data_IF_547523725559
#
_entry.id   IF_547523725559
#
_cell.length_a   1.000
_cell.length_b   1.000
_cell.length_c   1.000
_cell.angle_alpha   90.00
_cell.angle_beta   90.00
_cell.angle_gamma   90.00
#
_symmetry.space_group_name_H-M   'P 1'
#
loop_
_entity.id
_entity.type
_entity.pdbx_description
1 polymer ?
#
# COMPACT_ATOMS: atom_id res chain seq x y z
N UNK A 1 -3.25 2.76 -28.66
CA UNK A 1 -3.56 4.64 -28.35
C UNK A 1 -3.98 4.68 -26.80
N UNK A 2 -3.11 4.55 -25.67
CA UNK A 2 -3.65 4.84 -24.20
C UNK A 2 -4.22 6.28 -24.60
N UNK A 3 -5.55 6.42 -23.82
CA UNK A 3 -6.46 7.75 -24.23
C UNK A 3 -5.98 8.69 -22.42
N UNK A 4 -5.66 9.74 -22.90
CA UNK A 4 -4.72 10.79 -21.80
C UNK A 4 -5.91 11.14 -21.00
N UNK A 5 -7.49 10.98 -21.06
CA UNK A 5 -8.33 11.80 -20.59
C UNK A 5 -7.78 11.33 -19.11
N UNK A 6 -8.39 12.50 -18.51
CA UNK A 6 -8.54 13.25 -17.43
C UNK A 6 -9.91 12.88 -16.39
N UNK A 7 -10.48 12.25 -15.88
CA UNK A 7 -11.99 12.48 -15.44
C UNK A 7 -12.67 12.55 -13.98
N UNK A 8 -11.50 12.32 -13.06
CA UNK A 8 -11.46 11.99 -11.83
C UNK A 8 -10.79 13.58 -10.97
N UNK A 9 -11.14 13.57 -9.49
CA UNK A 9 -10.76 14.94 -9.17
C UNK A 9 -8.77 15.01 -8.64
N UNK A 10 -8.58 13.78 -9.03
CA UNK A 10 -6.81 13.75 -8.79
C UNK A 10 -6.19 13.67 -10.18
N UNK A 11 -4.85 14.16 -9.89
CA UNK A 11 -4.13 14.05 -11.52
C UNK A 11 -3.83 12.77 -11.33
N UNK A 12 -3.83 12.60 -13.34
CA UNK A 12 -3.23 11.04 -13.89
C UNK A 12 -2.23 10.96 -14.78
N UNK A 13 -1.09 10.50 -14.38
CA UNK A 13 -0.20 10.52 -15.60
C UNK A 13 0.32 9.20 -16.13
N UNK A 14 -0.21 9.43 -17.59
CA UNK A 14 0.11 8.40 -17.97
C UNK A 14 0.92 8.08 -18.47
N UNK A 15 1.69 6.96 -19.07
CA UNK A 15 3.05 6.01 -19.76
C UNK A 15 3.07 6.55 -21.41
N UNK A 16 2.48 7.80 -21.87
CA UNK A 16 2.30 7.50 -23.39
C UNK A 16 3.48 7.35 -24.07
N UNK A 17 4.78 8.06 -24.11
CA UNK A 17 5.71 7.89 -24.71
C UNK A 17 6.98 6.78 -24.74
N UNK A 18 6.46 6.09 -23.83
CA UNK A 18 6.98 4.68 -23.37
C UNK A 18 8.92 5.47 -23.01
N UNK A 19 8.58 6.93 -22.96
CA UNK A 19 10.33 7.54 -22.05
C UNK A 19 10.94 7.09 -21.35
N UNK A 20 12.46 6.54 -22.17
CA UNK A 20 13.17 6.19 -21.56
C UNK A 20 14.07 6.44 -19.71
N UNK A 21 14.05 4.83 -19.57
CA UNK A 21 14.09 5.24 -17.92
C UNK A 21 15.10 5.99 -17.35
N UNK A 22 16.69 5.77 -18.50
CA UNK A 22 17.61 6.76 -18.35
C UNK A 22 17.58 8.33 -18.23
N UNK A 23 16.57 8.21 -19.23
CA UNK A 23 16.23 10.24 -19.48
C UNK A 23 15.34 10.57 -18.01
N UNK A 24 14.61 9.86 -17.49
CA UNK A 24 14.05 10.29 -16.50
C UNK A 24 15.27 10.30 -15.12
N UNK A 25 15.50 9.20 -14.87
CA UNK A 25 16.72 9.27 -14.07
C UNK A 25 17.75 10.36 -14.22
N UNK A 26 17.88 10.93 -14.97
CA UNK A 26 19.21 12.17 -15.51
C UNK A 26 18.80 13.41 -14.48
N UNK A 27 16.78 13.28 -14.78
CA UNK A 27 16.17 14.24 -13.93
C UNK A 27 16.03 14.19 -12.39
N UNK A 28 15.82 12.92 -12.08
CA UNK A 28 15.49 12.32 -10.54
C UNK A 28 17.24 12.65 -10.02
N UNK A 29 18.29 12.63 -10.54
CA UNK A 29 19.99 13.04 -10.17
C UNK A 29 19.75 14.18 -9.63
N UNK A 30 19.39 15.26 -10.63
CA UNK A 30 19.21 16.87 -10.71
C UNK A 30 18.38 16.99 -9.27
N UNK A 31 17.35 16.54 -9.48
CA UNK A 31 15.91 16.86 -8.23
C UNK A 31 16.80 16.28 -6.78
N UNK A 32 17.22 15.46 -6.86
CA UNK A 32 17.93 14.65 -5.67
C UNK A 32 18.54 15.85 -4.68
N UNK A 33 19.41 16.74 -5.36
CA UNK A 33 19.88 17.67 -5.15
C UNK A 33 19.63 18.99 -4.35
N UNK A 34 18.04 19.29 -4.61
CA UNK A 34 16.86 19.57 -3.79
C UNK A 34 15.80 19.29 -2.97
N UNK A 35 15.46 17.34 -3.38
CA UNK A 35 14.67 16.95 -3.11
C UNK A 35 14.91 15.41 -2.90
N UNK A 36 16.21 14.84 -1.75
CA UNK A 36 16.50 14.05 -1.65
C UNK A 36 15.43 12.48 -1.71
N UNK A 37 15.48 11.85 -2.09
CA UNK A 37 14.69 10.38 -2.17
C UNK A 37 14.79 9.40 -1.44
N UNK A 38 13.64 8.33 -0.84
CA UNK A 38 14.02 7.62 -0.14
C UNK A 38 13.24 6.28 -0.70
N UNK A 39 12.78 4.83 -0.06
CA UNK A 39 12.67 3.84 -0.44
C UNK A 39 12.46 2.94 0.80
N UNK A 40 11.27 2.44 1.13
CA UNK A 40 10.62 1.69 2.21
C UNK A 40 10.50 0.32 1.03
N UNK A 41 11.18 -0.86 2.03
CA UNK A 41 10.71 -2.08 1.41
C UNK A 41 10.33 -2.88 2.78
N UNK A 42 9.04 -3.22 2.87
CA UNK A 42 8.95 -3.96 4.06
C UNK A 42 8.22 -5.58 3.37
N UNK A 43 9.08 -6.24 4.23
CA UNK A 43 9.84 -7.89 3.21
C UNK A 43 9.61 -8.59 4.69
N UNK A 44 9.13 -10.11 4.31
CA UNK A 44 9.47 -11.09 5.30
C UNK A 44 11.04 -11.63 4.94
N UNK A 45 11.32 -12.48 6.01
CA UNK A 45 12.47 -13.03 5.30
C UNK A 45 12.33 -14.18 4.41
N UNK A 46 10.79 -14.93 4.61
CA UNK A 46 10.86 -15.80 3.42
C UNK A 46 10.84 -15.42 1.83
N UNK A 47 10.80 -13.92 1.53
CA UNK A 47 10.90 -13.20 0.42
C UNK A 47 12.29 -13.27 -0.34
N UNK A 48 13.00 -13.35 0.65
CA UNK A 48 14.53 -13.16 0.40
C UNK A 48 15.14 -14.50 0.15
N UNK A 49 14.54 -15.48 0.20
CA UNK A 49 14.45 -17.00 -0.28
C UNK A 49 13.81 -16.36 -1.96
N UNK A 50 12.94 -16.12 -2.67
CA UNK A 50 12.37 -16.28 -3.86
C UNK A 50 12.74 -15.17 -4.35
N UNK A 51 12.43 -15.65 -5.78
CA UNK A 51 13.26 -14.72 -6.78
C UNK A 51 13.08 -13.06 -7.50
N UNK A 52 12.06 -12.50 -6.74
CA UNK A 52 10.98 -11.85 -6.86
C UNK A 52 11.98 -10.51 -5.87
N UNK A 53 12.21 -10.54 -4.70
CA UNK A 53 13.35 -9.78 -4.25
C UNK A 53 14.98 -9.67 -4.50
N UNK A 54 15.08 -10.85 -5.18
CA UNK A 54 16.82 -10.98 -5.59
C UNK A 54 16.96 -9.96 -7.35
N UNK A 55 15.32 -9.86 -8.43
CA UNK A 55 15.66 -8.96 -9.18
C UNK A 55 15.19 -7.89 -8.43
N UNK A 56 14.65 -7.22 -7.78
CA UNK A 56 14.08 -6.47 -7.09
C UNK A 56 15.60 -5.54 -6.77
N UNK A 57 16.21 -6.23 -5.53
CA UNK A 57 17.79 -5.31 -5.54
C UNK A 57 18.87 -5.74 -6.54
N UNK A 58 18.88 -6.38 -7.52
CA UNK A 58 19.34 -5.83 -8.65
C UNK A 58 19.60 -4.94 -9.49
N UNK A 59 17.92 -4.76 -9.37
CA UNK A 59 17.40 -3.26 -10.71
C UNK A 59 17.60 -1.86 -9.59
N UNK A 60 17.69 -2.45 -8.20
CA UNK A 60 17.66 -1.24 -7.45
C UNK A 60 19.31 -1.03 -7.48
N UNK A 61 20.04 -2.08 -6.95
CA UNK A 61 21.53 -1.43 -7.26
C UNK A 61 21.87 -0.69 -8.42
N UNK A 62 21.19 -0.63 -9.46
CA UNK A 62 21.60 0.31 -10.56
C UNK A 62 20.90 1.86 -10.64
N UNK A 63 20.17 2.18 -9.42
CA UNK A 63 19.30 2.96 -9.02
C UNK A 63 20.07 4.19 -8.32
N UNK A 64 20.47 5.62 -9.47
CA UNK A 64 21.27 6.67 -8.49
C UNK A 64 21.19 7.84 -8.15
N UNK A 65 19.93 7.50 -7.74
CA UNK A 65 19.53 9.21 -7.59
C UNK A 65 18.88 8.62 -5.36
N UNK A 66 18.81 7.71 -5.55
CA UNK A 66 18.41 7.28 -4.04
C UNK A 66 19.39 7.54 -3.01
N UNK A 67 18.72 7.95 -1.55
CA UNK A 67 19.21 8.56 -0.57
C UNK A 67 19.60 7.71 0.42
N UNK A 68 18.74 6.96 0.37
CA UNK A 68 18.66 5.66 1.66
C UNK A 68 17.58 4.76 1.23
N UNK A 69 17.70 3.55 1.22
CA UNK A 69 16.69 2.00 1.44
C UNK A 69 16.64 1.96 2.80
N UNK A 70 15.38 1.80 3.11
CA UNK A 70 14.93 1.13 4.37
C UNK A 70 14.14 0.08 4.71
N UNK A 71 14.54 -1.00 4.54
CA UNK A 71 13.90 -2.52 4.39
C UNK A 71 13.63 -2.54 5.83
N UNK A 72 12.46 -3.05 5.91
CA UNK A 72 11.44 -3.57 7.46
C UNK A 72 11.93 -5.24 7.59
N UNK A 73 12.30 -5.87 8.07
CA UNK A 73 12.72 -7.04 7.92
C UNK A 73 12.10 -8.06 9.28
N UNK A 74 10.52 -8.43 9.14
CA UNK A 74 9.80 -9.71 9.55
C UNK A 74 10.14 -10.82 9.68
N UNK A 75 9.89 -11.45 10.68
CA UNK A 75 9.75 -12.91 10.67
C UNK A 75 11.32 -13.46 10.29
N UNK A 76 12.42 -12.54 11.06
CA UNK A 76 13.61 -13.14 10.96
C UNK A 76 13.74 -13.54 12.36
N UNK A 77 14.83 -14.65 12.61
CA UNK A 77 15.83 -15.02 13.48
C UNK A 77 17.28 -14.24 13.89
N UNK A 78 18.37 -14.33 14.67
CA UNK A 78 19.38 -13.77 13.99
C UNK A 78 20.38 -14.15 13.28
N UNK A 79 20.34 -15.07 12.82
CA UNK A 79 21.55 -15.61 11.66
C UNK A 79 20.50 -15.25 9.88
N UNK A 80 19.15 -15.49 10.27
CA UNK A 80 18.55 -14.68 9.28
C UNK A 80 18.79 -13.54 9.14
N UNK A 81 18.43 -12.80 10.07
CA UNK A 81 19.50 -11.31 9.96
C UNK A 81 20.42 -10.82 9.37
N UNK A 82 21.35 -11.81 10.02
CA UNK A 82 22.80 -11.49 9.35
C UNK A 82 23.08 -11.81 7.83
N UNK A 83 22.38 -12.89 7.72
CA UNK A 83 22.00 -13.42 6.63
C UNK A 83 21.36 -12.31 5.44
N UNK A 84 20.57 -11.88 5.93
CA UNK A 84 19.75 -10.37 5.42
C UNK A 84 20.91 -9.38 5.10
N UNK A 85 21.61 -9.19 6.17
CA UNK A 85 22.41 -7.81 6.06
C UNK A 85 23.40 -8.60 5.11
N UNK A 86 24.06 -9.34 4.74
CA UNK A 86 24.75 -10.03 3.45
C UNK A 86 24.40 -9.79 2.13
N UNK A 87 22.51 -10.50 2.06
CA UNK A 87 22.05 -9.89 0.76
C UNK A 87 22.05 -8.59 0.41
N UNK A 88 21.30 -7.63 1.12
CA UNK A 88 21.34 -5.98 0.81
C UNK A 88 22.80 -5.57 0.58
N UNK A 89 23.99 -6.43 1.03
CA UNK A 89 25.11 -5.21 0.59
C UNK A 89 25.48 -5.21 -0.26
N UNK A 90 24.48 -5.72 -1.30
CA UNK A 90 24.93 -5.89 -2.91
C UNK A 90 24.22 -4.25 -3.05
N UNK A 91 23.34 -3.62 -2.55
CA UNK A 91 22.80 -2.55 -2.80
C UNK A 91 23.78 -1.07 -2.91
N UNK A 92 24.12 -0.93 -3.78
CA UNK A 92 25.51 0.32 -3.46
C UNK A 92 24.96 1.79 -2.51
N UNK A 93 23.49 1.95 -2.46
CA UNK A 93 22.91 3.11 -1.77
C UNK A 93 23.11 2.76 0.07
N UNK A 94 23.02 4.12 0.71
CA UNK A 94 23.01 3.62 1.97
C UNK A 94 21.43 2.89 2.13
N UNK A 95 21.78 1.97 2.71
CA UNK A 95 20.61 1.17 3.20
C UNK A 95 20.39 0.27 4.54
N UNK A 96 19.26 0.05 5.41
CA UNK A 96 18.79 -0.01 6.81
C UNK A 96 18.04 -1.05 6.89
N UNK A 97 18.41 -2.14 7.67
CA UNK A 97 17.71 -2.94 7.94
C UNK A 97 16.76 -3.33 9.20
N UNK A 98 15.51 -2.84 9.59
CA UNK A 98 14.70 -3.18 10.92
C UNK A 98 14.65 -4.46 11.00
N UNK A 99 15.15 -4.85 11.66
CA UNK A 99 15.25 -6.24 12.60
C UNK A 99 13.61 -6.18 13.46
N UNK A 100 12.29 -6.18 12.84
CA UNK A 100 11.40 -5.94 13.44
C UNK A 100 11.38 -6.86 14.84
N UNK A 101 11.84 -8.46 14.93
CA UNK A 101 11.38 -9.43 15.28
C UNK A 101 12.86 -9.40 16.54
N UNK A 102 13.94 -8.56 16.42
CA UNK A 102 15.01 -8.26 16.87
C UNK A 102 15.05 -7.81 18.48
N UNK A 103 15.90 -7.83 19.39
CA UNK A 103 15.75 -7.58 20.59
C UNK A 103 15.84 -6.00 20.85
N UNK A 104 16.08 -5.14 20.13
CA UNK A 104 16.34 -3.96 20.65
C UNK A 104 15.13 -2.93 19.81
N UNK A 105 14.75 -3.33 18.91
CA UNK A 105 13.29 -2.96 18.57
C UNK A 105 11.87 -3.78 19.43
N UNK A 106 12.09 -4.69 19.80
CA UNK A 106 10.83 -5.98 20.76
C UNK A 106 10.75 -4.69 21.89
N UNK A 107 12.43 -4.05 22.44
CA UNK A 107 11.84 -3.81 23.81
C UNK A 107 11.36 -2.49 23.80
N UNK A 108 11.88 -1.82 22.37
CA UNK A 108 11.06 -0.21 22.14
C UNK A 108 9.72 -0.29 22.00
N UNK A 109 9.21 -1.61 21.56
CA UNK A 109 7.77 -2.13 20.60
C UNK A 109 6.85 -2.12 22.11
N UNK A 110 7.91 -3.43 23.28
CA UNK A 110 7.11 -3.63 24.40
C UNK A 110 6.75 -1.98 25.15
N UNK A 111 7.65 -1.35 25.44
CA UNK A 111 7.85 0.15 26.42
C UNK A 111 6.43 1.44 25.32
N UNK A 112 6.31 1.04 24.37
CA UNK A 112 5.40 1.73 23.83
C UNK A 112 3.74 0.95 23.56
N UNK A 113 3.94 -0.63 23.78
CA UNK A 113 2.40 -1.26 23.90
C UNK A 113 1.70 -0.74 25.47
N UNK A 114 2.81 -0.39 26.17
CA UNK A 114 2.21 -0.54 27.88
C UNK A 114 1.68 0.87 28.38
N UNK A 115 1.87 1.63 27.42
CA UNK A 115 0.78 2.90 26.78
C UNK A 115 -0.11 3.14 26.01
N UNK A 116 -0.28 1.56 24.81
CA UNK A 116 -1.66 1.90 23.97
C UNK A 116 -0.76 2.36 22.76
N UNK A 117 0.65 2.32 22.66
CA UNK A 117 1.16 3.28 21.71
C UNK A 117 1.60 2.54 20.48
N UNK A 118 1.96 0.86 20.86
CA UNK A 118 2.46 0.00 20.09
C UNK A 118 1.36 -0.71 18.99
N UNK A 119 1.29 -0.57 17.34
CA UNK A 119 0.59 -1.27 17.05
C UNK A 119 0.52 -2.93 17.59
N UNK A 120 -0.95 -2.75 17.77
CA UNK A 120 -1.45 -4.21 18.26
C UNK A 120 -1.71 -5.89 17.46
N UNK A 121 -1.17 -5.64 16.15
CA UNK A 121 -1.73 -7.10 15.22
C UNK A 121 -0.13 -6.87 14.65
N UNK A 122 0.74 -8.06 13.85
CA UNK A 122 1.00 -8.15 13.51
C UNK A 122 0.82 -8.08 12.09
N UNK A 123 1.67 -7.42 10.68
CA UNK A 123 1.55 -7.60 9.50
C UNK A 123 2.20 -6.32 8.88
N UNK A 124 2.12 -6.31 7.63
CA UNK A 124 2.53 -5.45 6.67
C UNK A 124 2.31 -3.54 7.01
N UNK A 125 1.31 -3.51 7.40
CA UNK A 125 0.77 -2.18 8.34
C UNK A 125 2.06 -1.84 9.38
N UNK A 126 2.31 -2.91 9.63
CA UNK A 126 2.99 -2.38 11.24
C UNK A 126 4.49 -2.64 10.98
N UNK A 127 4.81 -3.38 10.25
CA UNK A 127 6.12 -3.21 9.34
C UNK A 127 6.66 -1.92 8.73
N UNK A 128 5.51 -1.08 7.92
CA UNK A 128 5.73 -0.01 7.68
C UNK A 128 5.75 0.85 8.24
N UNK A 129 4.67 1.12 9.68
CA UNK A 129 4.58 2.17 10.71
C UNK A 129 5.76 1.79 11.27
N UNK A 130 6.96 0.92 11.76
CA UNK A 130 8.12 0.96 12.33
C UNK A 130 9.42 1.39 11.08
N UNK A 131 9.16 1.14 9.76
CA UNK A 131 10.14 1.92 8.44
C UNK A 131 9.98 3.55 8.71
N UNK A 132 8.37 3.67 8.72
CA UNK A 132 8.48 5.28 9.17
C UNK A 132 8.64 6.27 10.00
N UNK A 133 9.07 5.70 10.95
CA UNK A 133 9.53 5.63 11.91
C UNK A 133 11.18 5.94 12.15
N UNK A 134 11.84 4.91 11.43
CA UNK A 134 13.31 5.04 11.32
C UNK A 134 13.37 6.04 10.40
N UNK A 135 12.71 6.06 9.22
CA UNK A 135 12.59 6.98 8.01
C UNK A 135 12.23 8.82 8.50
N UNK A 136 11.54 8.57 9.43
CA UNK A 136 11.17 10.10 10.19
C UNK A 136 12.91 10.37 10.79
N UNK A 137 13.27 9.01 11.70
CA UNK A 137 14.30 9.30 12.42
C UNK A 137 15.27 9.56 11.93
N UNK A 138 15.58 9.35 10.74
CA UNK A 138 16.99 9.60 9.88
C UNK A 138 17.37 10.62 9.24
N UNK A 139 16.03 11.75 9.04
CA UNK A 139 15.81 12.89 8.30
C UNK A 139 16.60 13.23 7.10
N UNK A 140 16.85 11.88 6.24
CA UNK A 140 17.72 11.60 4.93
C UNK A 140 16.97 11.67 3.97
N UNK A 141 15.80 11.64 3.85
CA UNK A 141 14.65 11.69 2.63
C UNK A 141 13.68 12.78 2.63
N UNK A 142 13.02 13.63 1.45
CA UNK A 142 12.14 14.38 1.90
C UNK A 142 11.23 14.07 0.93
N UNK A 143 11.39 12.84 0.14
CA UNK A 143 10.16 12.07 -0.21
C UNK A 143 10.39 10.57 -0.33
N UNK A 144 9.99 9.63 0.22
CA UNK A 144 10.04 8.53 0.04
C UNK A 144 9.09 7.68 -0.84
N UNK A 145 9.39 6.49 -1.35
CA UNK A 145 8.41 5.36 -2.26
C UNK A 145 8.30 4.59 -1.37
N UNK A 146 7.48 3.32 -1.13
CA UNK A 146 7.18 2.21 -0.90
C UNK A 146 6.56 1.27 -1.93
N UNK A 147 7.71 0.10 -1.79
CA UNK A 147 7.29 -0.76 -2.72
C UNK A 147 6.72 -1.91 -2.05
N UNK A 148 6.46 -2.81 -2.65
CA UNK A 148 6.36 -4.75 -1.83
C UNK A 148 7.56 -5.11 -2.58
N UNK A 149 7.67 -6.64 -1.93
CA UNK A 149 8.96 -6.94 -2.38
C UNK A 149 8.80 -8.47 -2.90
N UNK A 150 7.52 -8.29 -3.38
CA UNK A 150 7.01 -9.95 -4.19
C UNK A 150 6.63 -9.04 -5.69
N UNK A 151 6.93 -8.00 -6.09
CA UNK A 151 7.00 -7.96 -7.63
C UNK A 151 7.80 -8.54 -8.51
N UNK A 152 7.62 -9.95 -9.41
CA UNK A 152 7.98 -10.00 -10.07
C UNK A 152 8.47 -9.65 -11.37
N UNK A 153 7.69 -8.79 -11.76
CA UNK A 153 8.45 -8.26 -12.98
C UNK A 153 8.72 -6.97 -12.80
N UNK A 154 9.76 -6.32 -11.75
CA UNK A 154 10.49 -5.07 -11.17
C UNK A 154 11.21 -4.49 -12.02
N UNK A 155 10.89 -3.20 -12.29
CA UNK A 155 12.29 -2.68 -13.18
C UNK A 155 12.56 -1.48 -12.98
N UNK A 156 13.40 -0.65 -12.51
CA UNK A 156 13.68 0.57 -12.14
C UNK A 156 13.33 1.98 -12.48
N UNK A 157 12.30 1.66 -13.71
CA UNK A 157 11.51 2.30 -14.09
C UNK A 157 10.74 2.56 -13.27
N UNK A 158 9.64 1.60 -12.56
CA UNK A 158 8.33 2.04 -11.91
C UNK A 158 8.56 3.11 -10.69
N UNK A 159 10.25 2.42 -9.77
CA UNK A 159 10.38 3.30 -8.92
C UNK A 159 10.18 4.74 -9.28
N UNK A 160 11.23 5.12 -10.43
CA UNK A 160 11.53 6.13 -11.12
C UNK A 160 10.27 7.10 -11.70
N UNK A 161 9.17 6.51 -12.08
CA UNK A 161 7.99 6.94 -12.16
C UNK A 161 7.42 7.58 -10.39
N UNK A 162 7.28 6.37 -10.30
CA UNK A 162 6.45 6.87 -9.02
C UNK A 162 7.23 8.08 -8.30
N UNK A 163 8.50 8.56 -8.03
CA UNK A 163 8.80 9.45 -6.94
C UNK A 163 8.79 10.64 -8.12
N UNK A 164 8.98 10.45 -9.02
CA UNK A 164 8.62 11.95 -10.23
C UNK A 164 7.78 12.74 -9.46
N UNK A 165 6.75 12.46 -10.05
CA UNK A 165 5.90 14.29 -9.08
C UNK A 165 6.14 14.96 -7.82
N UNK A 166 7.06 13.78 -6.83
CA UNK A 166 7.16 14.55 -5.36
C UNK A 166 8.55 14.95 -5.58
N UNK A 167 9.21 14.16 -6.44
CA UNK A 167 10.99 14.73 -6.21
C UNK A 167 10.88 15.84 -7.49
N UNK A 168 10.02 16.21 -8.63
CA UNK A 168 10.33 17.43 -9.50
C UNK A 168 9.60 18.26 -8.46
N UNK A 169 10.91 19.82 -8.14
CA UNK A 169 11.07 20.90 -7.40
C UNK A 169 9.62 21.79 -7.85
N UNK A 170 9.53 21.96 -9.22
CA UNK A 170 8.40 22.30 -10.03
C UNK A 170 6.99 22.06 -10.18
N UNK A 171 6.81 20.54 -9.15
CA UNK A 171 5.09 20.22 -9.11
C UNK A 171 5.18 20.18 -7.21
N UNK A 172 4.00 20.37 -6.98
CA UNK A 172 3.16 20.62 -6.18
C UNK A 172 2.60 19.38 -5.42
N UNK A 173 2.69 18.61 -5.55
CA UNK A 173 1.91 17.11 -5.06
C UNK A 173 2.72 16.45 -3.50
N UNK A 174 1.79 16.26 -2.90
CA UNK A 174 1.95 15.34 -1.81
C UNK A 174 2.54 13.93 -1.50
N UNK A 175 1.14 13.35 -2.46
CA UNK A 175 1.23 11.84 -2.66
C UNK A 175 0.62 11.46 -4.07
N UNK A 176 1.64 10.44 -4.41
CA UNK A 176 1.54 9.51 -5.33
C UNK A 176 1.15 8.25 -5.31
N UNK A 177 0.22 7.84 -6.17
CA UNK A 177 -0.21 6.17 -6.07
C UNK A 177 0.25 5.47 -7.50
N UNK A 178 0.91 4.59 -7.64
CA UNK A 178 0.95 3.48 -9.19
C UNK A 178 -0.06 2.93 -9.45
N UNK A 179 -0.30 2.58 -10.73
CA UNK A 179 -0.86 2.43 -11.31
C UNK A 179 -0.56 1.03 -12.39
N UNK A 180 -1.52 0.22 -12.87
CA UNK A 180 -0.66 -0.94 -13.88
C UNK A 180 -1.71 -1.79 -14.40
N UNK A 181 -1.62 -2.32 -14.99
CA UNK A 181 -2.59 -3.19 -15.19
C UNK A 181 -2.07 -4.31 -14.90
N UNK A 182 -2.97 -5.52 -14.69
CA UNK A 182 -2.71 -7.00 -14.34
C UNK A 182 -2.89 -8.27 -15.33
N UNK A 183 -2.63 -8.18 -15.50
CA UNK A 183 -2.33 -9.70 -17.04
C UNK A 183 -1.26 -10.86 -16.76
N UNK A 184 -1.62 -11.49 -16.23
CA UNK A 184 -0.50 -12.63 -16.27
C UNK A 184 -1.24 -14.01 -16.66
N UNK A 185 -0.42 -15.17 -17.19
CA UNK A 185 -1.18 -16.40 -17.50
C UNK A 185 -2.49 -16.20 -18.54
N UNK A 186 -2.18 -15.22 -19.31
CA UNK A 186 -3.53 -14.98 -20.34
C UNK A 186 -4.60 -14.99 -19.62
N UNK A 187 -4.93 -14.61 -18.38
CA UNK A 187 -5.97 -13.82 -17.70
C UNK A 187 -5.84 -12.68 -16.99
N UNK A 188 -6.86 -12.01 -16.67
CA UNK A 188 -7.18 -10.64 -15.19
C UNK A 188 -7.27 -10.97 -14.24
N UNK A 189 -6.41 -10.29 -13.69
CA UNK A 189 -5.76 -10.58 -12.17
C UNK A 189 -6.45 -9.58 -11.59
N UNK A 190 -6.77 -9.37 -10.04
CA UNK A 190 -6.92 -8.41 -9.57
C UNK A 190 -8.23 -8.17 -8.53
N UNK A 191 -8.49 -9.76 -8.38
CA UNK A 191 -10.04 -9.88 -8.08
C UNK A 191 -10.63 -8.88 -7.01
N UNK A 192 -10.30 -8.53 -6.04
CA UNK A 192 -10.63 -7.66 -5.08
C UNK A 192 -10.42 -6.25 -5.38
N UNK A 193 -9.06 -5.75 -6.39
CA UNK A 193 -9.69 -4.55 -7.00
C UNK A 193 -11.35 -4.77 -8.12
N UNK A 194 -11.01 -5.22 -9.03
CA UNK A 194 -12.02 -5.31 -10.13
C UNK A 194 -13.62 -5.68 -9.64
N UNK A 195 -13.58 -7.02 -8.74
CA UNK A 195 -14.94 -7.26 -8.16
C UNK A 195 -15.48 -7.04 -6.73
N UNK A 196 -14.33 -6.46 -6.07
CA UNK A 196 -15.15 -6.01 -4.49
C UNK A 196 -14.80 -4.55 -4.61
N UNK A 197 -13.65 -3.71 -5.06
CA UNK A 197 -13.71 -2.33 -4.49
C UNK A 197 -14.56 -1.68 -5.39
N UNK A 198 -13.80 -1.73 -6.39
CA UNK A 198 -14.98 -0.98 -7.83
C UNK A 198 -16.67 -0.92 -7.24
N UNK A 199 -16.80 -2.20 -7.55
CA UNK A 199 -18.66 -2.36 -7.48
C UNK A 199 -19.15 -2.02 -5.90
N UNK A 200 -18.17 -2.17 -5.06
CA UNK A 200 -18.56 -1.87 -3.75
C UNK A 200 -18.59 -0.44 -3.29
N UNK A 201 -17.77 0.43 -3.94
CA UNK A 201 -17.59 2.25 -3.81
C UNK A 201 -18.87 2.76 -4.99
N UNK A 202 -18.95 1.91 -5.75
CA UNK A 202 -20.37 2.42 -6.41
C UNK A 202 -21.64 1.93 -6.04
N UNK A 203 -21.72 0.97 -5.19
CA UNK A 203 -23.17 0.88 -4.35
C UNK A 203 -23.01 1.42 -3.28
N UNK A 204 -21.89 2.14 -2.18
CA UNK A 204 -21.93 2.97 -1.42
C UNK A 204 -22.29 4.10 -1.82
N UNK A 205 -22.00 4.86 -3.21
CA UNK A 205 -22.60 5.84 -3.36
C UNK A 205 -24.33 5.82 -3.85
N UNK A 206 -24.61 4.73 -4.48
CA UNK A 206 -25.91 4.47 -4.64
C UNK A 206 -26.64 4.38 -3.30
N UNK A 207 -26.36 3.63 -2.34
CA UNK A 207 -26.95 3.33 -0.96
C UNK A 207 -27.25 4.47 0.04
N UNK A 208 -26.05 5.03 0.18
CA UNK A 208 -26.07 6.52 0.98
C UNK A 208 -25.91 7.43 0.51
N UNK A 209 -25.81 7.75 -0.83
CA UNK A 209 -25.89 8.90 -1.79
C UNK A 209 -24.63 9.33 -2.20
N UNK A 210 -24.52 10.74 -2.59
CA UNK A 210 -23.13 11.25 -3.37
C UNK A 210 -22.12 11.60 -2.41
N UNK A 211 -21.30 11.53 -1.96
CA UNK A 211 -19.95 11.61 -1.22
C UNK A 211 -18.21 11.67 -2.05
N UNK A 212 -17.97 13.10 -1.57
CA UNK A 212 -16.44 13.35 -2.25
C UNK A 212 -15.18 12.18 -1.61
N UNK A 213 -15.69 11.91 -0.65
CA UNK A 213 -14.52 11.00 -0.22
C UNK A 213 -14.69 9.87 -1.32
N UNK A 214 -15.77 9.27 -1.69
CA UNK A 214 -15.89 7.95 -2.74
C UNK A 214 -15.41 8.68 -4.14
N UNK A 215 -15.78 9.73 -4.58
CA UNK A 215 -15.70 9.87 -5.84
C UNK A 215 -13.66 10.26 -5.62
N UNK A 216 -13.18 10.41 -4.74
CA UNK A 216 -11.73 10.24 -4.22
C UNK A 216 -11.22 9.04 -4.93
N UNK A 217 -11.89 8.02 -3.62
CA UNK A 217 -11.29 6.78 -4.27
C UNK A 217 -11.72 6.35 -5.38
N UNK A 218 -12.77 6.31 -6.00
CA UNK A 218 -13.01 6.14 -7.80
C UNK A 218 -11.99 6.39 -8.37
N UNK A 219 -11.69 7.46 -8.77
CA UNK A 219 -10.73 8.40 -9.11
C UNK A 219 -9.47 7.33 -9.49
N UNK A 220 -8.88 6.80 -7.94
CA UNK A 220 -8.05 6.05 -8.41
C UNK A 220 -8.21 4.81 -9.26
N UNK A 221 -7.41 4.43 -10.23
CA UNK A 221 -7.59 3.40 -10.90
C UNK A 221 -6.86 1.78 -10.09
N UNK A 222 -5.95 1.79 -9.22
CA UNK A 222 -5.73 1.10 -8.36
C UNK A 222 -5.46 1.35 -6.89
N UNK A 223 -6.42 1.58 -6.19
CA UNK A 223 -6.12 1.89 -5.18
C UNK A 223 -6.14 1.06 -3.81
N UNK A 224 -5.74 0.34 -3.84
CA UNK A 224 -5.09 -0.94 -3.25
C UNK A 224 -3.46 -1.57 -3.99
N UNK A 225 -3.19 -0.59 -4.44
CA UNK A 225 -1.59 -0.68 -5.03
C UNK A 225 -1.06 -0.78 -4.14
N UNK A 226 0.05 -1.35 -3.59
CA UNK A 226 0.98 -1.05 -2.95
C UNK A 226 1.85 -0.29 -2.85
N UNK A 227 2.10 0.51 -4.22
CA UNK A 227 3.15 1.10 -4.40
C UNK A 227 2.74 2.36 -4.57
N UNK A 228 2.96 3.30 -3.42
CA UNK A 228 2.69 4.46 -3.54
C UNK A 228 3.96 5.79 -2.79
N UNK A 229 4.05 6.82 -3.02
CA UNK A 229 5.12 7.30 -2.95
C UNK A 229 4.38 8.87 -1.94
N UNK A 230 5.12 9.23 -1.49
CA UNK A 230 4.50 10.73 -0.46
C UNK A 230 6.07 11.74 0.05
N UNK A 231 5.64 12.78 0.63
CA UNK A 231 6.82 13.97 1.00
C UNK A 231 7.10 13.43 2.48
N UNK A 232 8.28 13.45 2.93
CA UNK A 232 8.51 12.54 4.04
C UNK A 232 7.74 13.63 5.58
N UNK A 233 7.01 14.68 5.48
CA UNK A 233 6.60 15.49 6.55
C UNK A 233 5.21 14.85 6.31
N UNK A 234 4.33 14.10 5.74
CA UNK A 234 3.58 13.26 5.56
C UNK A 234 3.51 12.15 6.03
N UNK A 235 4.34 12.02 6.48
CA UNK A 235 4.78 10.43 7.28
C UNK A 235 4.32 10.64 9.12
N UNK A 236 4.56 11.97 9.29
CA UNK A 236 4.37 12.28 10.58
C UNK A 236 3.32 12.09 10.83
N UNK A 237 2.08 13.04 10.16
CA UNK A 237 0.48 12.79 10.46
C UNK A 237 -0.28 12.03 9.95
N UNK A 238 0.12 10.90 9.38
CA UNK A 238 -0.49 9.71 9.08
C UNK A 238 -0.84 8.75 9.80
N UNK A 239 -2.11 8.20 10.13
CA UNK A 239 -2.40 7.01 10.74
C UNK A 239 -2.34 6.40 9.97
N UNK A 240 -1.47 5.06 10.39
CA UNK A 240 -1.38 3.84 9.53
C UNK A 240 -2.15 2.63 9.68
N UNK A 241 -3.00 2.08 9.14
CA UNK A 241 -3.78 1.00 9.52
C UNK A 241 -3.20 -0.03 9.74
N UNK A 242 -3.35 -0.87 10.82
CA UNK A 242 -2.23 -2.48 10.84
C UNK A 242 -2.56 -3.27 9.94
N UNK A 243 -3.52 -2.98 9.60
CA UNK A 243 -4.18 -4.48 8.74
C UNK A 243 -4.15 -4.14 7.02
N UNK A 244 -4.61 -5.12 5.92
CA UNK A 244 -4.79 -5.29 4.62
C UNK A 244 -5.44 -3.80 3.88
N UNK A 245 -6.18 -3.36 5.15
CA UNK A 245 -6.50 -1.77 5.14
C UNK A 245 -5.73 -0.42 5.01
N UNK A 246 -4.38 -1.17 4.60
CA UNK A 246 -3.45 -0.10 5.06
C UNK A 246 -3.59 0.88 3.46
N UNK A 247 -3.49 0.24 1.93
CA UNK A 247 -3.80 1.36 1.53
C UNK A 247 -4.72 2.47 1.05
N UNK A 248 -5.90 1.67 1.94
CA UNK A 248 -7.17 2.60 1.40
C UNK A 248 -7.42 3.15 2.89
N UNK A 249 -6.77 3.05 4.01
CA UNK A 249 -6.39 3.86 4.88
C UNK A 249 -5.38 4.82 4.77
N UNK A 250 -4.72 4.89 4.47
CA UNK A 250 -3.23 5.85 3.62
C UNK A 250 -4.09 6.83 2.72
N UNK A 251 -4.82 5.91 1.50
CA UNK A 251 -5.66 7.16 0.90
C UNK A 251 -7.05 7.93 1.67
N UNK A 252 -7.05 7.47 3.13
CA UNK A 252 -8.56 7.95 3.90
C UNK A 252 -7.70 9.21 4.73
N UNK A 253 -6.50 9.35 4.34
CA UNK A 253 -5.57 9.83 5.57
C UNK A 253 -5.03 11.03 4.83
N UNK A 254 -5.01 10.98 3.37
CA UNK A 254 -4.18 11.74 2.37
C UNK A 254 -5.60 12.32 2.28
N UNK A 255 -6.59 12.53 1.64
CA UNK A 255 -7.99 13.00 1.48
C UNK A 255 -7.97 13.76 2.91
N UNK A 256 -7.93 13.37 4.04
CA UNK A 256 -8.62 13.77 5.08
C UNK A 256 -7.21 15.33 5.35
N UNK A 257 -6.26 15.35 5.00
CA UNK A 257 -4.84 16.13 5.26
C UNK A 257 -4.54 17.27 4.70
N UNK A 258 -4.93 16.68 3.20
CA UNK A 258 -4.30 17.33 2.04
C UNK A 258 -5.59 17.87 0.70
N UNK A 259 -5.66 18.70 -0.16
CA UNK A 259 -6.12 18.94 -0.87
C UNK A 259 -5.93 17.68 -2.11
N UNK A 260 -6.98 17.29 -2.84
CA UNK A 260 -7.00 16.28 -3.88
C UNK A 260 -5.78 17.07 -5.40
N UNK A 261 -5.98 18.39 -5.28
CA UNK A 261 -5.24 18.85 -6.21
C UNK A 261 -3.59 18.85 -5.91
N UNK A 262 -3.57 18.10 -4.72
CA UNK A 262 -1.90 17.50 -4.36
C UNK A 262 -1.32 15.95 -4.20
N UNK A 263 -2.83 15.38 -4.91
CA UNK A 263 -2.67 13.82 -4.87
C UNK A 263 -2.51 13.77 -6.30
N UNK A 264 -1.42 12.73 -6.80
CA UNK A 264 -1.83 12.19 -8.17
C UNK A 264 -1.72 10.69 -8.40
N UNK A 265 -1.99 10.10 -9.51
CA UNK A 265 -1.29 8.63 -9.92
C UNK A 265 -0.80 8.62 -10.59
N UNK A 266 -0.02 7.34 -10.92
CA UNK A 266 1.20 7.17 -12.48
C UNK A 266 1.28 6.10 -12.66
N UNK A 267 0.85 5.57 -14.39
CA UNK A 267 1.35 4.97 -14.82
C UNK A 267 2.65 4.13 -14.69
N UNK A 268 2.92 3.44 -13.71
CA UNK A 268 4.12 2.75 -13.21
C UNK A 268 4.83 1.51 -14.25
N UNK A 269 3.73 0.65 -14.34
CA UNK A 269 4.45 -0.52 -15.66
C UNK A 269 2.96 -0.81 -16.41
N UNK A 270 3.35 -1.01 -17.55
CA UNK A 270 2.81 -2.14 -18.72
C UNK A 270 1.62 -2.95 -18.42
N UNK A 271 2.68 -4.26 -18.33
CA UNK A 271 2.12 -5.06 -16.94
C UNK A 271 2.86 -5.34 -15.89
N UNK A 272 1.94 -6.27 -14.36
CA UNK A 272 2.70 -6.10 -13.01
C UNK A 272 1.99 -7.45 -12.97
N UNK A 273 3.35 -8.23 -12.47
CA UNK A 273 2.87 -9.55 -11.93
C UNK A 273 3.16 -9.40 -10.28
N UNK A 274 2.90 -10.14 -9.65
CA UNK A 274 3.34 -10.09 -8.26
C UNK A 274 3.20 -11.90 -7.60
N UNK A 275 3.60 -12.46 -6.41
CA UNK A 275 2.82 -13.70 -5.98
C UNK A 275 1.35 -13.65 -5.61
N UNK A 276 0.88 -15.02 -5.95
CA UNK A 276 -0.68 -14.75 -6.08
C UNK A 276 -1.12 -15.48 -4.70
N UNK A 277 -2.13 -14.56 -4.30
CA UNK A 277 -2.77 -15.24 -2.90
C UNK A 277 -3.91 -16.26 -3.19
N UNK A 278 -4.07 -17.40 -2.40
CA UNK A 278 -5.13 -18.28 -2.95
C UNK A 278 -6.92 -17.31 -2.50
N UNK A 279 -8.09 -17.93 -2.96
CA UNK A 279 -9.15 -17.27 -2.61
C UNK A 279 -9.52 -17.43 -1.19
N UNK A 280 -9.15 -18.61 -0.49
CA UNK A 280 -8.91 -18.80 0.58
C UNK A 280 -7.98 -19.76 1.46
N UNK A 281 -7.55 -19.67 2.35
CA UNK A 281 -6.88 -21.30 2.90
C UNK A 281 -7.82 -22.27 2.93
N UNK A 282 -7.38 -24.11 2.73
CA UNK A 282 -7.26 -24.91 2.80
C UNK A 282 -8.71 -24.93 4.25
N UNK A 283 -8.12 -24.20 5.29
CA UNK A 283 -9.20 -24.43 6.25
C UNK A 283 -11.05 -23.35 5.94
N UNK A 284 -11.06 -22.56 4.85
CA UNK A 284 -11.85 -21.53 4.53
C UNK A 284 -11.72 -20.61 5.26
N UNK A 285 -10.36 -20.41 6.25
CA UNK A 285 -10.28 -18.51 6.90
C UNK A 285 -9.20 -17.98 5.98
N UNK A 286 -8.61 -16.95 6.05
CA UNK A 286 -7.26 -16.52 5.40
C UNK A 286 -7.63 -16.10 4.11
N UNK A 287 -6.87 -16.11 3.27
CA UNK A 287 -6.45 -15.69 1.97
C UNK A 287 -7.53 -14.28 1.59
N UNK A 288 -7.71 -13.90 0.22
CA UNK A 288 -8.60 -12.64 0.11
C UNK A 288 -10.14 -12.15 0.90
N UNK A 289 -10.51 -13.64 1.43
CA UNK A 289 -11.54 -13.39 2.46
C UNK A 289 -11.58 -12.39 3.79
N UNK A 290 -10.35 -12.32 4.42
CA UNK A 290 -9.35 -11.79 5.34
C UNK A 290 -9.46 -9.95 4.69
N UNK A 291 -8.71 -10.47 3.85
CA UNK A 291 -8.64 -8.91 3.16
C UNK A 291 -9.61 -8.07 2.79
N UNK A 292 -10.69 -8.74 2.14
CA UNK A 292 -11.88 -8.30 1.54
C UNK A 292 -12.78 -7.94 3.13
N UNK A 293 -12.79 -8.39 4.31
CA UNK A 293 -13.53 -8.01 5.66
C UNK A 293 -12.70 -6.38 6.01
N UNK A 294 -11.04 -6.72 5.90
CA UNK A 294 -10.34 -5.58 6.67
C UNK A 294 -11.01 -4.54 5.78
N UNK A 295 -10.67 -4.53 4.16
CA UNK A 295 -11.56 -2.94 3.51
C UNK A 295 -12.26 -3.17 3.19
N UNK A 296 -13.65 -3.40 3.82
CA UNK A 296 -14.72 -2.85 3.94
C UNK A 296 -15.10 -2.32 4.82
N UNK A 297 -14.63 -3.18 6.49
CA UNK A 297 -14.41 -2.43 7.98
C UNK A 297 -14.18 -1.28 7.10
N UNK A 298 -12.58 -0.95 6.89
CA UNK A 298 -11.78 0.09 6.89
C UNK A 298 -12.94 1.12 6.14
N UNK A 299 -13.44 0.92 4.68
CA UNK A 299 -14.06 1.85 4.21
C UNK A 299 -15.63 2.44 4.93
N UNK A 300 -16.04 1.06 5.74
CA UNK A 300 -17.29 1.79 6.88
C UNK A 300 -16.81 2.49 8.01
N UNK A 301 -15.65 2.23 8.70
CA UNK A 301 -15.46 3.26 9.66
C UNK A 301 -15.37 4.80 9.15
N UNK A 302 -14.49 4.66 8.10
CA UNK A 302 -14.54 6.22 7.61
C UNK A 302 -15.56 6.76 6.90
N UNK A 303 -16.42 5.86 6.55
CA UNK A 303 -17.85 6.85 6.37
C UNK A 303 -19.05 7.05 7.26
N UNK A 304 -18.81 5.90 8.45
CA UNK A 304 -19.02 6.62 10.14
C UNK A 304 -18.36 7.83 10.80
N UNK A 305 -17.03 8.14 10.69
CA UNK A 305 -16.27 9.30 11.08
C UNK A 305 -16.76 10.38 10.11
N UNK A 306 -17.08 10.32 9.13
CA UNK A 306 -17.71 11.51 7.97
C UNK A 306 -19.50 11.71 8.38
N UNK A 307 -19.89 10.79 9.10
CA UNK A 307 -21.59 11.25 9.65
C UNK A 307 -22.20 10.44 8.51
N UNK A 308 -21.62 9.32 8.05
CA UNK A 308 -23.15 8.13 7.42
C UNK A 308 -23.54 7.70 8.65
N UNK A 309 -25.08 7.55 8.23
CA UNK A 309 -25.16 6.74 9.19
C UNK A 309 -25.55 5.04 8.50
N UNK A 310 -24.99 4.33 9.40
CA UNK A 310 -24.59 3.14 9.18
C UNK A 310 -25.98 2.34 9.77
N UNK A 311 -26.76 1.38 9.05
CA UNK A 311 -27.63 1.02 9.95
C UNK A 311 -27.69 -1.25 9.20
N UNK A 312 -28.35 -1.63 10.25
CA UNK A 312 -28.61 -2.71 9.33
C UNK A 312 -29.45 -3.35 8.23
N UNK A 313 -30.60 -2.30 8.42
CA UNK A 313 -31.03 -2.67 7.22
C UNK A 313 -30.07 -1.95 5.62
N UNK A 314 -29.50 -0.76 6.11
CA UNK A 314 -28.75 -0.24 5.22
C UNK A 314 -27.85 -0.92 4.49
N UNK A 315 -27.28 -1.97 5.38
CA UNK A 315 -26.26 -3.22 5.10
C UNK A 315 -26.87 -4.25 4.15
N UNK A 316 -28.08 -4.44 4.70
CA UNK A 316 -28.96 -5.51 3.37
C UNK A 316 -29.13 -4.73 2.44
N UNK A 317 -29.48 -3.64 1.59
CA UNK A 317 -29.30 -2.88 0.67
C UNK A 317 -28.66 -3.05 0.29
N UNK A 318 -27.18 -2.90 1.09
CA UNK A 318 -25.84 -2.55 0.38
C UNK A 318 -25.63 -4.02 -0.70
N UNK A 319 -25.92 -5.09 0.10
CA UNK A 319 -25.15 -6.26 -0.28
C UNK A 319 -25.97 -6.25 -1.57
N UNK A 320 -27.31 -6.58 -1.34
CA UNK A 320 -28.03 -6.44 -2.81
C UNK A 320 -27.41 -5.63 -3.83
N UNK A 321 -27.02 -4.36 -3.47
CA UNK A 321 -26.61 -3.32 -4.49
C UNK A 321 -25.54 -3.86 -5.04
N UNK A 322 -24.43 -4.37 -4.26
CA UNK A 322 -23.23 -5.17 -4.77
C UNK A 322 -23.13 -6.07 -5.48
N UNK A 323 -23.95 -7.09 -4.88
CA UNK A 323 -23.82 -8.18 -5.35
C UNK A 323 -24.57 -8.05 -7.25
N UNK A 324 -25.82 -7.42 -7.63
CA UNK A 324 -25.81 -6.58 -8.82
C UNK A 324 -24.76 -6.29 -9.59
N UNK A 325 -24.44 -4.52 -8.53
CA UNK A 325 -23.08 -4.28 -9.62
C UNK A 325 -21.81 -4.88 -9.50
N UNK A 326 -21.32 -5.77 -9.13
CA UNK A 326 -20.58 -6.68 -9.00
C UNK A 326 -20.72 -7.62 -10.43
N UNK A 327 -21.29 -8.43 -10.61
CA UNK A 327 -22.00 -8.93 -11.67
C UNK A 327 -22.51 -8.67 -12.99
N UNK A 328 -22.95 -7.08 -12.95
CA UNK A 328 -22.07 -6.27 -14.09
C UNK A 328 -21.01 -5.87 -14.53
N UNK A 329 -20.07 -5.98 -13.79
CA UNK A 329 -18.99 -5.31 -13.77
C UNK A 329 -17.89 -6.83 -13.91
N UNK A 330 -18.88 -7.96 -14.10
CA UNK A 330 -17.98 -9.35 -14.17
C UNK A 330 -18.20 -9.95 -15.64
N UNK A 331 -19.86 -9.35 -16.36
CA UNK A 331 -20.04 -8.93 -17.30
C UNK A 331 -18.75 -8.63 -18.12
N UNK A 332 -18.59 -7.37 -18.18
CA UNK A 332 -17.69 -6.23 -18.52
C UNK A 332 -15.87 -6.93 -18.73
N UNK A 333 -15.26 -7.58 -17.43
CA UNK A 333 -14.43 -8.19 -17.78
C UNK A 333 -14.29 -9.19 -18.33
N UNK A 334 -15.61 -10.08 -18.77
CA UNK A 334 -15.20 -11.25 -19.35
C UNK A 334 -15.86 -10.53 -20.95
N UNK A 335 -16.05 -9.59 -21.38
CA UNK A 335 -15.91 -9.10 -22.65
C UNK A 335 -14.81 -8.67 -22.97
N UNK A 336 -14.02 -8.14 -21.95
CA UNK A 336 -12.73 -7.09 -21.86
C UNK A 336 -11.73 -8.47 -22.26
N UNK A 337 -12.05 -9.31 -21.52
CA UNK A 337 -10.95 -10.74 -21.37
C UNK A 337 -10.90 -11.46 -22.91
N UNK A 338 -12.82 -11.14 -23.53
CA UNK A 338 -12.32 -12.47 -24.68
C UNK A 338 -12.04 -11.88 -26.06
N UNK A 339 -12.34 -9.98 -25.83
CA UNK A 339 -11.82 -9.83 -26.98
C UNK A 339 -10.36 -9.42 -27.00
N UNK A 340 -9.71 -9.29 -26.17
CA UNK A 340 -7.98 -9.53 -25.63
C UNK A 340 -7.77 -10.70 -26.21
N UNK A 341 -8.67 -12.10 -26.04
CA UNK A 341 -7.97 -13.19 -25.91
C UNK A 341 -7.89 -13.85 -24.51
N UNK A 342 -7.83 -13.80 -23.57
CA UNK A 342 -7.62 -13.75 -22.67
C UNK A 342 -8.77 -14.90 -22.00
N UNK A 343 -8.33 -15.77 -21.14
CA UNK A 343 -8.95 -17.02 -20.66
C UNK A 343 -10.10 -16.02 -19.57
N UNK A 344 -11.21 -16.49 -19.58
CA UNK A 344 -12.05 -15.68 -18.20
C UNK A 344 -13.11 -17.09 -17.66
N UNK A 345 -13.20 -17.50 -16.69
CA UNK A 345 -13.28 -18.73 -15.70
C UNK A 345 -14.50 -18.00 -14.87
N UNK A 346 -16.02 -17.68 -15.63
CA UNK A 346 -17.01 -17.04 -15.00
C UNK A 346 -17.42 -17.53 -13.61
N UNK A 347 -17.18 -19.02 -13.67
CA UNK A 347 -17.68 -19.46 -12.35
C UNK A 347 -16.83 -19.40 -10.76
N UNK A 348 -15.35 -19.24 -11.50
CA UNK A 348 -14.49 -18.82 -10.19
C UNK A 348 -14.48 -17.53 -9.81
N UNK A 349 -15.23 -16.52 -11.16
CA UNK A 349 -15.07 -15.14 -10.51
C UNK A 349 -16.34 -14.97 -9.61
N UNK A 350 -17.24 -15.55 -10.03
CA UNK A 350 -19.20 -15.58 -9.33
C UNK A 350 -18.92 -16.19 -7.68
N UNK A 351 -17.98 -17.03 -7.63
CA UNK A 351 -18.30 -17.76 -6.65
C UNK A 351 -16.78 -16.58 -5.65
N UNK A 352 -15.91 -16.42 -6.47
CA UNK A 352 -15.21 -14.82 -5.84
C UNK A 352 -16.18 -13.81 -5.03
N UNK A 353 -17.49 -13.17 -6.32
CA UNK A 353 -18.44 -12.27 -5.85
C UNK A 353 -19.31 -12.82 -5.13
N UNK A 354 -19.64 -14.19 -4.68
CA UNK A 354 -20.44 -14.79 -3.75
C UNK A 354 -19.61 -14.17 -2.18
N UNK A 355 -18.42 -14.96 -2.16
CA UNK A 355 -17.44 -14.56 -1.05
C UNK A 355 -17.34 -13.26 -0.91
N UNK A 356 -16.97 -12.16 -1.39
CA UNK A 356 -17.52 -10.62 -1.27
C UNK A 356 -18.41 -10.42 -0.90
N UNK A 357 -19.16 -10.82 -1.13
CA UNK A 357 -20.83 -10.56 -0.48
C UNK A 357 -20.90 -11.04 1.05
N UNK A 358 -20.75 -11.94 1.20
CA UNK A 358 -20.72 -12.72 2.36
C UNK A 358 -19.72 -11.39 3.55
N UNK A 359 -18.57 -11.41 2.76
CA UNK A 359 -17.60 -10.68 3.57
C UNK A 359 -18.14 -9.05 3.58
N UNK A 360 -18.75 -8.45 2.97
CA UNK A 360 -19.66 -7.03 3.06
C UNK A 360 -20.51 -7.07 4.61
N UNK A 361 -21.50 -8.72 4.44
CA UNK A 361 -22.34 -8.61 5.65
C UNK A 361 -21.47 -9.28 6.59
N UNK A 362 -20.68 -9.50 7.14
CA UNK A 362 -19.62 -10.14 8.11
C UNK A 362 -19.24 -8.55 8.47
N UNK A 363 -18.61 -8.23 7.64
CA UNK A 363 -17.81 -6.63 8.12
C UNK A 363 -18.95 -5.67 8.77
N UNK A 364 -20.36 -5.78 7.70
CA UNK A 364 -21.36 -5.07 8.07
C UNK A 364 -21.58 -5.24 9.39
N UNK A 365 -22.00 -6.43 9.92
CA UNK A 365 -22.40 -7.41 11.34
C UNK A 365 -21.24 -6.67 12.70
N UNK A 366 -20.02 -7.09 12.45
CA UNK A 366 -18.70 -6.92 13.08
C UNK A 366 -18.89 -5.08 13.47
N UNK A 367 -19.06 -4.32 12.35
CA UNK A 367 -19.55 -2.87 12.76
C UNK A 367 -20.01 -2.32 13.78
N UNK A 368 -21.17 -3.01 13.48
CA UNK A 368 -22.45 -2.82 14.76
C UNK A 368 -22.21 -3.29 15.60
N UNK A 369 -21.59 -4.26 16.00
CA UNK A 369 -21.07 -5.19 17.08
C UNK A 369 -20.24 -4.57 18.04
N UNK A 370 -18.87 -3.84 17.07
CA UNK A 370 -17.78 -3.00 18.00
C UNK A 370 -17.37 -2.21 16.98
N UNK A 371 -18.35 -1.04 17.73
CA UNK A 371 -18.37 0.28 17.13
C UNK A 371 -17.03 0.81 17.99
N UNK A 372 -16.43 0.17 18.80
CA UNK A 372 -15.25 1.18 19.70
C UNK A 372 -13.60 0.90 19.04
N UNK A 373 -13.72 -0.46 18.58
CA UNK A 373 -12.62 -1.01 17.90
C UNK A 373 -11.61 0.51 17.18
N UNK A 374 -10.05 0.45 17.84
CA UNK A 374 -9.19 1.58 17.26
C UNK A 374 -8.62 1.03 15.77
N UNK A 375 -9.32 1.30 14.53
CA UNK A 375 -8.77 0.75 13.59
C UNK A 375 -6.93 1.18 12.94
N UNK A 376 -6.32 2.28 14.08
CA UNK A 376 -5.64 3.10 13.52
C UNK A 376 -4.03 3.08 14.17
N UNK A 377 -3.14 2.69 14.03
CA UNK A 377 -1.81 2.53 14.73
C UNK A 377 -1.59 4.21 15.06
N UNK A 378 -1.19 4.44 16.13
CA UNK A 378 -0.75 5.73 16.42
C UNK A 378 0.27 6.79 15.46
N UNK A 379 -0.73 7.95 15.12
CA UNK A 379 0.43 8.69 14.20
C UNK A 379 1.67 8.51 15.29
N UNK A 380 2.74 8.76 14.14
CA UNK A 380 4.32 9.17 15.02
C UNK A 380 4.64 10.42 15.99
N UNK A 381 3.26 11.70 15.00
CA UNK A 381 3.23 13.00 15.95
C UNK A 381 3.12 12.56 17.29
N UNK A 382 1.87 11.19 17.68
CA UNK A 382 1.36 11.20 18.77
C UNK A 382 2.15 10.10 20.09
N UNK A 383 2.75 9.27 19.30
CA UNK A 383 3.94 8.81 20.03
C UNK A 383 5.09 9.38 20.19
N UNK A 384 5.41 10.45 19.68
CA UNK A 384 6.80 11.92 19.59
C UNK A 384 6.24 12.40 20.92
N UNK A 385 4.68 12.73 21.26
CA UNK A 385 4.18 13.75 22.01
C UNK A 385 4.67 13.07 23.54
N UNK A 386 4.17 11.23 23.20
CA UNK A 386 4.24 10.84 24.78
C UNK A 386 5.79 10.15 25.17
N UNK A 387 6.43 10.06 23.99
CA UNK A 387 7.80 9.60 24.23
C UNK A 387 8.90 11.02 23.26
N UNK A 388 9.63 11.87 23.72
CA UNK A 388 9.96 12.67 23.03
C UNK A 388 11.37 12.36 22.59
N UNK A 389 12.10 11.29 22.90
CA UNK A 389 12.96 10.67 22.26
C UNK A 389 13.21 9.64 21.53
N UNK A 390 11.87 9.08 21.50
CA UNK A 390 11.30 7.59 20.79
C UNK A 390 12.33 7.51 19.48
N UNK A 391 12.10 8.68 18.56
CA UNK A 391 12.85 8.63 17.25
C UNK A 391 14.31 8.60 17.45
N UNK A 392 15.08 9.31 18.11
CA UNK A 392 16.30 9.00 18.24
C UNK A 392 16.66 7.51 19.19
N UNK A 393 15.81 6.71 19.58
CA UNK A 393 16.33 5.46 20.14
C UNK A 393 16.21 4.04 19.05
N UNK A 394 14.62 4.78 18.36
CA UNK A 394 15.10 3.87 17.50
C UNK A 394 15.65 3.52 16.43
N UNK A 395 16.61 5.25 15.66
CA UNK A 395 17.80 4.81 14.67
C UNK A 395 18.92 4.55 15.65
N UNK A 396 19.02 5.02 16.79
CA UNK A 396 19.79 3.76 17.90
C UNK A 396 19.87 2.56 17.86
N UNK A 397 18.99 2.18 17.88
CA UNK A 397 18.41 0.75 18.02
C UNK A 397 18.98 0.08 16.48
N UNK A 398 18.15 0.55 15.50
CA UNK A 398 18.74 0.25 14.17
C UNK A 398 20.21 0.23 13.78
N UNK A 399 20.99 1.42 14.12
CA UNK A 399 22.51 1.65 13.44
C UNK A 399 22.78 0.84 14.49
N UNK A 400 23.02 0.22 15.30
CA UNK A 400 23.50 -0.78 16.32
C UNK A 400 23.47 -2.52 15.86
N UNK A 401 21.96 -2.71 15.24
CA UNK A 401 21.47 -3.81 14.68
C UNK A 401 22.44 -3.79 13.67
N UNK A 402 22.58 -2.81 12.59
CA UNK A 402 23.14 -2.99 11.44
C UNK A 402 24.50 -3.01 11.76
N UNK A 403 25.21 -2.51 12.06
CA UNK A 403 26.84 -2.11 13.05
C UNK A 403 27.52 -4.22 13.30
N UNK A 404 26.11 -5.09 13.24
CA UNK A 404 26.30 -6.28 13.92
C UNK A 404 26.40 -6.66 15.27
N UNK A 405 26.08 -5.58 16.19
CA UNK A 405 25.84 -5.80 17.05
C UNK A 405 24.67 -6.67 17.73
N UNK A 406 24.33 -7.69 17.49
CA UNK A 406 22.65 -8.45 17.09
C UNK A 406 23.30 -9.60 17.91
#
# INVERSE_FOLDING_TARGET
>A
MSDFYQNGVITNFHNLTHRNVESLEKEMVRFARKRKMGLILPSLFSELEGPALDNIVNELAKVPYLEEIVIGLDRADRDQFLFARDFFSRLPQRHRILWNDGPRLKALDAELDKEGLSPSQPGKGRNVWFCTGYTLASDRSQCVALHDCDIVTYERGMLARLLYPLANPAFQYEFCKGFYARVADGKLNGRVGRLLVGPLLRSLQKVYGHSEYLDYLTSFRYPLSGEFAMRTHVLNGIKIPGDWGLEIGVLSEIYRNYTTRQTCQVEIADNYDHKHQPLAEEDGTGGLKRMSNDIVQSLLRKLATMGVPLTSDSFRVLKATYYRNALDMMEIYNHEATMNGLKFDQHIEEAAVEMFTQAILDAGQSFIERPNEKPFIPSWSRVQSAFPDILQRIYQAVEEDNEGKV
#
